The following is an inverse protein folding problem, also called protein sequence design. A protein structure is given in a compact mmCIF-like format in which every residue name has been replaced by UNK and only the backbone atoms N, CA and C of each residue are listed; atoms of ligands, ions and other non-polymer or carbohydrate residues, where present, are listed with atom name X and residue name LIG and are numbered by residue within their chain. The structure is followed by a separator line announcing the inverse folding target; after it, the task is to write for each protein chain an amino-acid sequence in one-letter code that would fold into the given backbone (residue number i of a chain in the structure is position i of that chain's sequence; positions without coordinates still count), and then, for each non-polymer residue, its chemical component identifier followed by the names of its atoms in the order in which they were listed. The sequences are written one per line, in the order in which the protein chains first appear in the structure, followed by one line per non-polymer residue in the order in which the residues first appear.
data_IF_255082354545
#
_entry.id   IF_255082354545
#
_cell.length_a   1.000
_cell.length_b   1.000
_cell.length_c   1.000
_cell.angle_alpha   90.00
_cell.angle_beta   90.00
_cell.angle_gamma   90.00
#
_symmetry.space_group_name_H-M   'P 1'
#
loop_
_entity.id
_entity.type
_entity.pdbx_description
1 polymer ?
#
# COMPACT_ATOMS: atom_id res chain seq x y z
N UNK A 1 -0.81 2.37 -12.37
CA UNK A 1 0.38 3.08 -12.38
C UNK A 1 0.82 1.36 -12.63
N UNK A 2 1.31 1.05 -14.01
CA UNK A 2 2.14 -0.39 -14.47
C UNK A 2 3.36 0.20 -13.70
N UNK A 3 3.34 -1.04 -13.10
CA UNK A 3 5.02 -1.49 -12.54
C UNK A 3 5.82 -2.38 -13.53
N UNK A 4 5.82 -1.72 -14.90
CA UNK A 4 7.10 -3.08 -15.66
C UNK A 4 8.27 -2.95 -14.95
N UNK A 5 8.61 -4.37 -15.16
CA UNK A 5 9.53 -5.01 -14.42
C UNK A 5 10.86 -3.93 -13.91
N UNK A 6 10.94 -4.00 -12.95
CA UNK A 6 11.90 -2.82 -11.95
C UNK A 6 13.18 -3.45 -11.97
N UNK A 7 14.36 -3.40 -13.04
CA UNK A 7 15.71 -3.54 -12.83
C UNK A 7 16.15 -3.13 -11.61
N UNK A 8 17.37 -4.14 -11.24
CA UNK A 8 18.17 -3.45 -10.19
C UNK A 8 18.24 -2.01 -10.07
N UNK A 9 18.47 -1.05 -10.97
CA UNK A 9 19.10 0.22 -11.08
C UNK A 9 17.74 1.17 -10.25
N UNK A 10 16.75 0.76 -10.67
CA UNK A 10 15.65 1.95 -10.41
C UNK A 10 15.36 1.47 -8.97
N UNK A 11 15.60 0.45 -8.34
CA UNK A 11 15.54 -0.30 -6.82
C UNK A 11 16.43 0.48 -6.12
N UNK A 12 17.74 0.76 -6.98
CA UNK A 12 18.80 2.03 -6.17
C UNK A 12 18.86 3.36 -5.91
N UNK A 13 17.84 3.91 -7.02
CA UNK A 13 17.71 5.19 -7.32
C UNK A 13 16.69 5.47 -6.11
N UNK A 14 15.31 4.79 -6.02
CA UNK A 14 14.82 4.48 -4.97
C UNK A 14 15.05 4.16 -4.03
N UNK A 15 15.92 3.91 -3.05
CA UNK A 15 16.65 3.54 -2.21
C UNK A 15 17.79 4.88 -1.86
N UNK A 16 18.37 5.12 -2.76
CA UNK A 16 18.98 6.32 -2.47
C UNK A 16 18.14 7.55 -2.40
N UNK A 17 16.67 7.44 -2.76
CA UNK A 17 15.74 8.68 -2.17
C UNK A 17 15.58 8.65 -1.00
N UNK A 18 14.73 7.75 -0.53
CA UNK A 18 14.11 7.25 0.79
C UNK A 18 15.18 7.28 1.14
N UNK A 19 16.75 7.15 1.13
CA UNK A 19 17.63 7.42 2.28
C UNK A 19 17.70 8.50 2.69
N UNK A 20 17.39 9.95 1.69
CA UNK A 20 17.27 11.28 1.73
C UNK A 20 16.54 11.59 2.53
N UNK A 21 15.39 11.01 2.94
CA UNK A 21 14.21 11.40 3.21
C UNK A 21 13.89 11.14 4.67
N UNK A 22 14.64 10.19 5.01
CA UNK A 22 14.59 8.91 6.02
C UNK A 22 15.75 9.57 7.03
N UNK A 23 16.67 10.30 6.40
CA UNK A 23 18.07 10.96 6.94
C UNK A 23 17.36 11.66 8.21
N UNK A 24 16.41 12.13 8.20
CA UNK A 24 16.15 13.12 9.53
C UNK A 24 15.96 12.12 11.32
N UNK A 25 15.63 12.56 11.99
CA UNK A 25 15.12 11.78 13.45
C UNK A 25 13.31 11.25 13.20
N UNK A 26 13.19 12.28 12.80
CA UNK A 26 11.49 11.51 12.44
C UNK A 26 11.03 12.07 10.95
N UNK A 27 10.58 11.20 10.46
CA UNK A 27 9.76 10.87 9.37
C UNK A 27 8.36 10.13 9.38
N UNK A 28 7.75 10.16 8.25
CA UNK A 28 6.20 9.18 7.72
C UNK A 28 6.60 8.72 6.94
N UNK A 29 6.65 7.66 6.33
CA UNK A 29 5.96 7.18 5.06
C UNK A 29 5.01 6.24 4.67
N UNK A 30 4.09 7.20 4.23
CA UNK A 30 2.26 6.27 3.10
C UNK A 30 3.14 5.67 2.07
N UNK A 31 2.82 4.35 1.36
CA UNK A 31 2.51 3.85 0.46
C UNK A 31 2.96 2.07 0.87
N UNK A 32 2.79 1.04 -0.63
CA UNK A 32 3.46 0.05 -0.34
C UNK A 32 4.46 0.50 -1.70
N UNK A 33 5.76 0.28 -0.99
CA UNK A 33 7.02 0.30 -1.57
C UNK A 33 7.91 -0.81 -1.53
N UNK A 34 7.27 -2.03 -2.27
CA UNK A 34 8.00 -3.84 -2.02
C UNK A 34 9.19 -3.66 -2.63
N UNK A 35 9.10 -3.11 -3.27
CA UNK A 35 11.49 -3.54 -3.75
C UNK A 35 11.89 -2.24 -2.89
N UNK A 36 11.40 -1.61 -1.50
CA UNK A 36 12.37 -0.98 -0.73
C UNK A 36 11.72 -1.15 0.32
N UNK A 37 11.37 -1.87 0.80
CA UNK A 37 10.36 -2.25 2.21
C UNK A 37 10.88 -2.51 3.44
N UNK A 38 12.24 -3.17 2.71
CA UNK A 38 12.83 -4.24 4.06
C UNK A 38 13.86 -3.31 4.33
N UNK A 39 14.26 -2.03 3.45
CA UNK A 39 14.95 -1.16 3.90
C UNK A 39 14.16 0.23 4.63
N UNK A 40 13.27 0.43 4.59
CA UNK A 40 12.49 0.91 5.51
C UNK A 40 12.29 0.31 6.74
N UNK A 41 12.00 -0.62 6.77
CA UNK A 41 11.68 -1.53 8.01
C UNK A 41 12.89 -1.69 8.97
N UNK A 42 14.29 -1.86 8.05
CA UNK A 42 15.73 -1.64 9.21
C UNK A 42 15.79 -0.26 10.03
N UNK A 43 15.06 0.62 9.50
CA UNK A 43 14.94 1.83 9.73
C UNK A 43 14.01 2.92 10.65
N UNK A 44 13.10 1.48 10.84
CA UNK A 44 11.85 2.14 11.46
C UNK A 44 11.67 1.73 12.81
N UNK A 45 10.32 2.25 13.58
CA UNK A 45 10.25 1.76 14.74
C UNK A 45 8.90 1.16 14.77
N UNK A 46 8.00 2.08 13.98
CA UNK A 46 6.78 1.62 14.16
C UNK A 46 5.96 1.41 12.84
N UNK A 47 5.62 0.43 12.70
CA UNK A 47 4.54 -0.34 11.23
C UNK A 47 3.25 -0.42 11.51
N UNK A 48 2.67 0.84 10.82
CA UNK A 48 1.21 0.64 10.94
C UNK A 48 0.57 -0.29 9.87
N UNK A 49 0.21 -1.40 10.37
CA UNK A 49 -0.37 -2.08 8.68
C UNK A 49 -2.12 -1.86 8.93
N UNK A 50 -2.38 -1.31 7.92
CA UNK A 50 -4.09 -1.52 7.27
C UNK A 50 -4.65 -2.36 6.71
N UNK A 51 -5.70 -4.14 7.13
CA UNK A 51 -5.67 -4.85 6.67
C UNK A 51 -7.17 -5.02 7.02
N UNK A 52 -8.14 -4.04 6.37
CA UNK A 52 -9.07 -4.03 6.64
C UNK A 52 -10.04 -5.74 5.96
N UNK A 53 -11.17 -5.97 6.16
CA UNK A 53 -11.64 -8.03 5.27
C UNK A 53 -11.65 -7.18 3.93
N UNK A 54 -11.22 -8.46 3.06
CA UNK A 54 -11.65 -8.08 1.95
C UNK A 54 -12.53 -7.73 1.33
N UNK A 55 -13.73 -8.61 1.55
CA UNK A 55 -14.55 -7.58 1.48
C UNK A 55 -15.24 -5.75 1.52
N UNK A 56 -14.52 -5.80 2.46
CA UNK A 56 -14.61 -4.24 2.93
C UNK A 56 -13.70 -3.40 1.99
N UNK A 57 -12.57 -4.11 1.34
CA UNK A 57 -11.53 -3.26 1.01
C UNK A 57 -12.11 -3.44 -0.68
N UNK A 58 -12.64 -4.81 -1.21
CA UNK A 58 -13.08 -4.62 -2.57
C UNK A 58 -14.58 -4.10 -2.62
N UNK A 59 -15.29 -4.20 -1.26
CA UNK A 59 -16.73 -2.76 -1.69
C UNK A 59 -16.16 -1.21 -2.23
N UNK A 60 -15.32 -1.05 -1.24
CA UNK A 60 -14.71 0.50 -0.82
C UNK A 60 -14.08 1.07 -2.86
N UNK A 61 -12.88 -0.27 -2.95
CA UNK A 61 -12.12 -0.22 -4.44
C UNK A 61 -13.27 -0.24 -5.88
N UNK A 62 -14.67 -1.29 -5.63
CA UNK A 62 -15.41 -0.84 -6.43
C UNK A 62 -16.23 0.04 -6.26
N UNK A 63 -16.45 0.72 -5.52
CA UNK A 63 -17.73 2.07 -5.40
C UNK A 63 -16.58 3.02 -6.02
N UNK A 64 -15.49 3.70 -5.22
CA UNK A 64 -14.65 4.51 -5.85
C UNK A 64 -14.43 4.13 -7.31
N UNK A 65 -14.36 3.08 -7.92
CA UNK A 65 -13.72 3.25 -9.36
C UNK A 65 -15.13 3.73 -10.13
N UNK A 66 -16.15 3.09 -9.89
CA UNK A 66 -17.86 3.49 -10.36
C UNK A 66 -18.04 4.58 -10.01
N UNK A 67 -17.72 5.03 -9.12
CA UNK A 67 -17.68 7.12 -9.24
C UNK A 67 -17.10 7.78 -9.55
N UNK A 68 -15.62 7.19 -9.89
CA UNK A 68 -15.20 8.21 -10.73
C UNK A 68 -15.42 8.02 -11.95
N UNK A 69 -15.32 6.81 -12.50
CA UNK A 69 -16.17 6.29 -13.92
C UNK A 69 -17.26 7.52 -14.28
N UNK A 70 -18.55 7.22 -13.25
CA UNK A 70 -19.51 8.49 -13.57
C UNK A 70 -19.52 9.78 -13.59
N UNK A 71 -18.60 10.06 -12.51
CA UNK A 71 -18.37 11.67 -12.31
C UNK A 71 -17.04 12.39 -13.85
N UNK A 72 -16.90 11.15 -14.83
CA UNK A 72 -15.12 11.47 -15.55
C UNK A 72 -14.56 12.23 -14.51
N UNK A 73 -14.18 11.70 -13.40
CA UNK A 73 -13.28 12.46 -13.03
C UNK A 73 -11.26 12.18 -13.49
N UNK A 74 -11.08 13.16 -13.70
CA UNK A 74 -9.56 12.92 -14.23
C UNK A 74 -8.40 12.54 -13.09
N UNK A 75 -7.87 11.31 -13.29
CA UNK A 75 -6.87 10.90 -12.55
C UNK A 75 -5.39 11.50 -12.59
N UNK A 76 -4.43 11.32 -11.94
CA UNK A 76 -3.35 11.83 -12.74
C UNK A 76 -2.10 12.24 -13.97
N UNK A 77 -2.25 13.09 -14.71
CA UNK A 77 -1.92 13.20 -16.24
C UNK A 77 -2.94 12.95 -16.99
N UNK A 78 -4.10 13.17 -16.87
CA UNK A 78 -4.97 13.18 -17.90
C UNK A 78 -5.61 11.75 -18.28
N UNK A 79 -5.33 11.24 -17.26
CA UNK A 79 -5.68 9.26 -17.28
C UNK A 79 -6.92 9.79 -16.66
N UNK A 80 -7.88 8.65 -17.36
CA UNK A 80 -9.00 9.00 -16.91
C UNK A 80 -9.61 7.20 -16.40
N UNK A 81 -10.43 7.00 -16.29
CA UNK A 81 -10.56 4.93 -15.70
C UNK A 81 -11.78 5.28 -16.66
N UNK A 82 -12.41 4.24 -17.65
CA UNK A 82 -12.71 4.01 -18.40
C UNK A 82 -13.42 2.52 -17.72
N UNK A 83 -15.35 2.50 -18.13
CA UNK A 83 -15.60 1.39 -17.72
C UNK A 83 -15.10 0.01 -18.01
N UNK A 84 -14.40 -0.49 -19.39
CA UNK A 84 -13.65 -1.21 -19.84
C UNK A 84 -12.56 -1.72 -18.87
N UNK A 85 -11.66 -0.74 -18.22
CA UNK A 85 -11.39 -1.35 -16.92
C UNK A 85 -11.75 -1.84 -16.21
N UNK A 86 -13.02 -1.46 -15.35
CA UNK A 86 -13.75 -1.75 -14.43
C UNK A 86 -14.46 -3.14 -14.71
N UNK A 87 -14.24 -3.94 -15.91
CA UNK A 87 -14.85 -5.13 -16.58
C UNK A 87 -13.80 -6.40 -16.61
N UNK A 88 -12.53 -5.61 -17.15
CA UNK A 88 -11.24 -6.72 -17.51
C UNK A 88 -10.76 -7.33 -16.07
N UNK A 89 -10.93 -8.61 -16.32
CA UNK A 89 -9.77 -9.35 -15.51
C UNK A 89 -8.34 -9.37 -15.85
N UNK A 90 -8.24 -8.97 -16.64
CA UNK A 90 -6.66 -8.22 -16.66
C UNK A 90 -5.94 -7.96 -15.81
N UNK A 91 -5.10 -8.22 -14.79
CA UNK A 91 -4.49 -7.61 -13.62
C UNK A 91 -3.59 -6.51 -14.09
N UNK A 92 -3.15 -6.35 -15.21
CA UNK A 92 -2.74 -4.93 -15.68
C UNK A 92 -3.51 -3.23 -15.95
N UNK A 93 -4.92 -3.97 -16.44
CA UNK A 93 -5.58 -3.01 -16.58
C UNK A 93 -6.81 -2.99 -15.76
N UNK A 94 -6.81 -3.74 -14.72
CA UNK A 94 -7.68 -3.54 -13.54
C UNK A 94 -7.19 -3.60 -12.62
N UNK A 95 -7.31 -2.53 -11.85
CA UNK A 95 -7.23 -2.05 -10.05
C UNK A 95 -8.26 -2.81 -9.30
N UNK A 96 -8.98 -3.57 -9.82
CA UNK A 96 -9.83 -4.64 -8.97
C UNK A 96 -9.37 -5.81 -8.70
N UNK A 97 -8.66 -6.56 -10.09
CA UNK A 97 -8.16 -7.58 -10.72
C UNK A 97 -7.23 -7.61 -9.91
N UNK A 98 -6.22 -6.50 -10.09
CA UNK A 98 -4.70 -6.21 -9.39
C UNK A 98 -5.06 -7.11 -7.34
N UNK A 99 -5.83 -5.67 -6.80
CA UNK A 99 -5.62 -5.87 -5.75
C UNK A 99 -6.52 -7.21 -4.98
N UNK A 100 -7.45 -8.17 -5.83
CA UNK A 100 -7.69 -9.22 -5.32
C UNK A 100 -6.71 -9.92 -5.89
N UNK A 101 -5.60 -10.49 -6.11
CA UNK A 101 -4.31 -10.71 -6.47
C UNK A 101 -3.41 -10.73 -5.59
N UNK A 102 -2.82 -8.99 -5.60
CA UNK A 102 -2.21 -8.88 -4.53
C UNK A 102 -2.90 -8.93 -2.80
N UNK A 103 -3.77 -9.04 -2.42
CA UNK A 103 -4.04 -8.82 -1.10
C UNK A 103 -4.20 -9.87 -0.44
N UNK A 104 -3.60 -11.26 -0.67
CA UNK A 104 -3.27 -12.12 0.36
C UNK A 104 -1.77 -12.30 0.29
N UNK A 105 -0.97 -11.67 -0.96
CA UNK A 105 0.52 -11.65 -1.00
C UNK A 105 1.12 -10.54 0.28
N UNK A 106 0.51 -10.03 -0.04
CA UNK A 106 0.68 -8.39 1.18
C UNK A 106 0.42 -8.74 2.47
N UNK A 107 -0.76 -9.47 2.94
CA UNK A 107 -1.10 -10.06 4.21
C UNK A 107 -0.46 -11.17 4.45
N UNK A 108 0.39 -11.85 3.65
CA UNK A 108 1.49 -13.14 4.23
C UNK A 108 2.60 -12.61 4.21
N UNK A 109 2.99 -11.36 3.60
CA UNK A 109 4.24 -10.97 3.72
C UNK A 109 4.37 -10.29 4.94
N UNK A 110 3.39 -9.20 5.51
CA UNK A 110 2.74 -8.45 6.78
C UNK A 110 3.17 -9.62 8.12
N UNK A 111 2.18 -10.27 8.25
CA UNK A 111 2.05 -11.49 8.71
C UNK A 111 3.44 -12.31 9.21
N UNK A 112 4.02 -12.66 8.23
CA UNK A 112 5.41 -13.18 7.89
C UNK A 112 6.49 -12.09 8.80
N UNK A 113 6.44 -11.17 8.44
CA UNK A 113 7.66 -10.03 8.79
C UNK A 113 7.17 -9.61 10.35
N UNK A 114 6.04 -10.06 10.84
CA UNK A 114 5.54 -9.82 12.63
C UNK A 114 6.22 -11.02 13.19
N UNK A 115 6.85 -11.95 12.64
CA UNK A 115 6.84 -13.21 12.84
C UNK A 115 8.55 -13.38 13.11
N UNK A 116 9.28 -12.66 11.98
CA UNK A 116 10.45 -12.19 11.93
C UNK A 116 11.41 -11.74 12.84
N UNK A 117 12.43 -12.53 13.28
CA UNK A 117 13.62 -12.10 14.55
C UNK A 117 14.22 -10.65 13.87
N UNK A 118 14.19 -10.89 12.89
CA UNK A 118 15.34 -9.50 12.25
C UNK A 118 14.41 -8.36 12.55
N UNK A 119 12.79 -8.04 12.31
CA UNK A 119 12.32 -7.14 12.47
C UNK A 119 12.11 -6.88 14.29
N UNK A 120 12.77 -7.43 14.62
CA UNK A 120 12.17 -7.92 16.54
C UNK A 120 12.12 -6.13 17.01
N UNK A 121 12.39 -5.30 16.76
CA UNK A 121 12.83 -3.30 16.75
C UNK A 121 11.37 -3.02 16.48
N UNK A 122 10.39 -3.67 15.37
CA UNK A 122 9.61 -2.94 15.18
C UNK A 122 8.66 -2.95 16.10
N UNK A 123 7.63 -1.97 16.29
CA UNK A 123 6.34 -2.34 16.55
C UNK A 123 5.58 -2.22 15.32
N UNK A 124 4.82 -3.37 15.32
CA UNK A 124 4.04 -3.68 14.19
C UNK A 124 2.17 -3.47 14.60
N UNK A 125 1.79 -2.36 13.88
CA UNK A 125 0.00 -1.83 14.56
C UNK A 125 -1.01 -2.70 13.76
N UNK A 126 -1.52 -3.78 13.54
CA UNK A 126 -2.20 -4.05 12.28
C UNK A 126 -3.86 -3.23 12.99
N UNK A 127 -4.01 -2.69 11.77
CA UNK A 127 -5.74 -2.02 11.78
C UNK A 127 -6.21 -2.60 11.35
N UNK A 128 -7.64 -3.18 11.38
CA UNK A 128 -8.78 -3.77 10.40
C UNK A 128 -10.00 -3.23 10.53
N UNK A 129 -10.11 -1.91 11.31
CA UNK A 129 -11.38 -1.65 11.28
C UNK A 129 -11.16 -0.03 11.11
N UNK A 130 -12.15 0.83 11.41
CA UNK A 130 -12.48 2.63 11.19
C UNK A 130 -12.33 2.57 12.87
N UNK A 131 -13.29 1.70 13.55
CA UNK A 131 -12.90 1.94 15.29
C UNK A 131 -11.47 1.79 15.23
N UNK A 132 -10.82 1.18 14.91
CA UNK A 132 -9.48 0.74 15.99
C UNK A 132 -8.02 1.81 15.10
N UNK A 133 -8.83 2.61 14.11
CA UNK A 133 -7.83 3.49 13.66
C UNK A 133 -8.57 4.52 14.49
N UNK A 134 -9.72 5.07 14.47
CA UNK A 134 -9.78 6.21 15.50
C UNK A 134 -9.49 5.85 17.31
N UNK A 135 -9.30 4.86 17.57
CA UNK A 135 -8.87 4.40 19.05
C UNK A 135 -7.20 4.47 18.93
N UNK A 136 -6.06 4.10 17.93
CA UNK A 136 -4.90 4.80 17.69
C UNK A 136 -4.64 6.25 17.78
N UNK A 137 -5.52 7.21 16.73
CA UNK A 137 -5.61 8.16 16.91
C UNK A 137 -5.64 9.06 18.43
N UNK A 138 -6.37 8.23 18.87
CA UNK A 138 -7.20 9.15 20.37
C UNK A 138 -5.80 8.47 21.44
N UNK A 139 -5.04 7.38 21.28
CA UNK A 139 -3.64 7.17 21.74
C UNK A 139 -2.25 7.84 21.72
N UNK A 140 -2.52 8.30 20.47
CA UNK A 140 -1.16 9.30 20.28
C UNK A 140 -1.27 10.82 20.71
N UNK A 141 -2.72 11.58 20.90
CA UNK A 141 -2.98 12.48 21.30
C UNK A 141 -2.53 12.70 22.68
#
# INVERSE_FOLDING_TARGET
MAIRGEGAGNVAVRAARLDGRCAGDRWIIDGNYNAVLPLIWERADTVIWLDPPRRTLMRRLIWRSVRRVAGRTELWNGNRERWRNLLTWDQEESVISWARHHYPIYRDRYTAAVRDPAYSHLTFTRIASRAEMRQLLESIR
#
